data_IF_126808952892
#
_entry.id   IF_126808952892
#
_cell.length_a   1.000
_cell.length_b   1.000
_cell.length_c   1.000
_cell.angle_alpha   90.00
_cell.angle_beta   90.00
_cell.angle_gamma   90.00
#
_symmetry.space_group_name_H-M   'P 1'
#
loop_
_entity.id
_entity.type
_entity.pdbx_description
1 polymer ?
#
# COMPACT_ATOMS: atom_id res chain seq x y z
N UNK A 1 -70.36 -3.76 6.28
CA UNK A 1 -69.63 -2.86 7.53
C UNK A 1 -68.09 -3.40 6.73
N UNK A 2 -67.31 -2.61 5.67
CA UNK A 2 -65.91 -3.40 5.67
C UNK A 2 -64.90 -2.66 5.61
N UNK A 3 -63.92 -3.10 7.01
CA UNK A 3 -62.85 -2.70 7.53
C UNK A 3 -62.04 -2.83 6.74
N UNK A 4 -61.43 -2.06 6.32
CA UNK A 4 -60.22 -1.96 5.80
C UNK A 4 -58.88 -1.73 6.69
N UNK A 5 -57.99 -2.77 6.44
CA UNK A 5 -57.05 -2.91 7.26
C UNK A 5 -55.74 -1.89 6.62
N UNK A 6 -55.01 -0.97 7.80
CA UNK A 6 -54.19 0.09 7.44
C UNK A 6 -52.76 -0.89 6.79
N UNK A 7 -51.93 0.10 5.70
CA UNK A 7 -51.13 -0.56 5.30
C UNK A 7 -49.78 -0.92 6.31
N UNK A 8 -49.46 -1.49 6.17
CA UNK A 8 -47.90 -1.82 7.39
C UNK A 8 -46.88 -0.96 6.58
N UNK A 9 -46.56 -0.29 7.27
CA UNK A 9 -45.27 0.91 7.18
C UNK A 9 -43.77 -0.24 6.88
N UNK A 10 -43.69 -0.02 5.73
CA UNK A 10 -42.03 -0.93 5.92
C UNK A 10 -41.27 -0.04 6.65
N UNK A 11 -40.42 -0.70 7.57
CA UNK A 11 -39.59 -0.48 8.15
C UNK A 11 -38.27 -0.05 7.74
N UNK A 12 -37.73 1.44 7.51
CA UNK A 12 -36.75 1.57 6.28
C UNK A 12 -35.10 0.65 7.42
N UNK A 13 -34.85 0.01 6.33
CA UNK A 13 -33.40 -0.69 6.25
C UNK A 13 -32.54 0.62 6.93
N UNK A 14 -31.34 0.48 8.01
CA UNK A 14 -30.53 1.77 8.11
C UNK A 14 -29.55 1.42 6.92
N UNK A 15 -29.32 2.15 6.02
CA UNK A 15 -28.12 2.08 5.02
C UNK A 15 -27.18 2.18 5.80
N UNK A 16 -26.20 1.16 6.24
CA UNK A 16 -24.71 1.16 6.29
C UNK A 16 -24.11 2.38 6.35
N UNK A 17 -23.90 3.61 7.02
CA UNK A 17 -22.43 4.18 7.12
C UNK A 17 -21.53 3.78 6.54
N UNK A 18 -21.14 4.07 4.94
CA UNK A 18 -19.72 4.47 4.48
C UNK A 18 -19.01 4.78 5.65
N UNK A 19 -17.95 3.22 5.59
CA UNK A 19 -17.05 3.28 6.46
C UNK A 19 -16.33 4.58 6.42
N UNK A 20 -16.75 5.39 7.61
CA UNK A 20 -15.39 6.72 8.18
C UNK A 20 -14.11 6.82 7.42
N UNK A 21 -13.94 7.50 6.45
CA UNK A 21 -12.65 7.79 5.57
C UNK A 21 -11.37 7.91 6.92
N UNK A 22 -10.49 6.43 6.99
CA UNK A 22 -9.71 6.68 8.59
C UNK A 22 -8.63 6.84 7.80
N UNK A 23 -8.16 7.16 6.83
CA UNK A 23 -7.10 7.77 6.22
C UNK A 23 -6.30 6.46 5.99
N UNK A 24 -5.02 6.52 5.81
CA UNK A 24 -3.65 4.97 5.73
C UNK A 24 -3.03 5.74 6.02
N UNK A 25 -2.19 4.66 6.86
CA UNK A 25 -0.87 4.43 7.91
C UNK A 25 0.41 5.39 7.21
N UNK A 26 0.59 5.99 8.37
CA UNK A 26 1.77 7.08 7.65
C UNK A 26 2.82 6.41 6.99
N UNK A 27 3.28 5.01 7.90
CA UNK A 27 4.33 4.30 6.83
C UNK A 27 4.00 3.36 5.78
N UNK A 28 2.75 3.33 5.61
CA UNK A 28 2.07 2.35 4.34
C UNK A 28 2.63 3.64 3.03
N UNK A 29 1.92 4.92 3.47
CA UNK A 29 1.83 6.17 2.18
C UNK A 29 3.17 6.22 1.76
N UNK A 30 4.27 6.41 3.20
CA UNK A 30 5.71 6.46 2.55
C UNK A 30 6.30 5.49 1.87
N UNK A 31 5.90 3.76 2.19
CA UNK A 31 6.58 3.38 1.46
C UNK A 31 6.38 2.51 0.37
N UNK A 32 4.69 3.30 0.12
CA UNK A 32 4.11 3.55 -1.20
C UNK A 32 5.09 4.40 -2.09
N UNK A 33 5.43 5.56 -1.15
CA UNK A 33 6.18 7.04 -2.53
C UNK A 33 7.67 6.27 -2.68
N UNK A 34 7.83 5.31 -2.03
CA UNK A 34 9.79 4.54 -2.15
C UNK A 34 10.60 4.78 -1.63
N UNK A 35 9.98 5.18 -0.57
CA UNK A 35 11.30 5.46 1.03
C UNK A 35 12.25 4.74 1.49
N UNK A 36 11.17 3.50 1.35
CA UNK A 36 11.57 1.97 1.95
C UNK A 36 10.58 1.13 2.42
N UNK A 37 11.13 0.11 2.78
CA UNK A 37 9.62 -0.75 3.66
C UNK A 37 9.25 -0.29 4.54
N UNK A 38 8.11 -0.73 4.75
CA UNK A 38 7.11 -0.34 6.10
C UNK A 38 8.01 0.38 7.51
N UNK A 39 9.13 -1.15 7.47
CA UNK A 39 9.41 -1.57 8.67
C UNK A 39 10.64 -0.28 8.83
N UNK A 40 11.88 -0.16 7.69
CA UNK A 40 12.19 1.64 7.52
C UNK A 40 11.68 2.68 7.53
N UNK A 41 10.19 2.73 7.04
CA UNK A 41 9.66 4.02 7.46
C UNK A 41 9.10 4.18 8.73
N UNK A 42 8.96 3.20 9.30
CA UNK A 42 8.27 3.55 11.00
C UNK A 42 9.67 3.62 11.81
N UNK A 43 10.70 3.33 11.27
CA UNK A 43 12.32 4.16 11.85
C UNK A 43 12.44 5.12 11.70
N UNK A 44 12.19 6.25 10.38
CA UNK A 44 12.18 7.06 10.17
C UNK A 44 11.02 7.98 10.79
N UNK A 45 10.11 7.67 10.85
CA UNK A 45 8.82 8.26 12.08
C UNK A 45 9.29 8.36 13.19
N UNK A 46 9.82 6.85 14.36
CA UNK A 46 10.46 6.73 15.72
C UNK A 46 11.53 8.03 15.70
N UNK A 47 12.44 8.25 14.38
CA UNK A 47 13.41 9.43 14.78
C UNK A 47 13.00 10.68 14.43
N UNK A 48 11.77 11.16 14.07
CA UNK A 48 11.33 12.67 13.76
C UNK A 48 11.74 12.83 12.77
N UNK A 49 11.70 12.33 11.70
CA UNK A 49 11.95 13.08 10.60
C UNK A 49 11.11 12.67 9.82
N UNK A 50 10.38 12.93 9.75
CA UNK A 50 8.55 12.79 8.79
C UNK A 50 8.00 14.19 9.42
N UNK A 51 7.30 14.75 8.86
CA UNK A 51 6.21 15.52 8.83
C UNK A 51 5.25 15.37 8.19
N UNK A 52 4.21 15.78 9.11
CA UNK A 52 2.53 16.16 8.49
C UNK A 52 2.11 17.06 8.53
N UNK A 53 1.59 17.80 7.78
CA UNK A 53 1.04 19.55 7.79
C UNK A 53 2.16 20.34 8.76
N UNK A 54 3.72 20.10 8.30
CA UNK A 54 4.74 20.85 9.01
C UNK A 54 5.03 20.86 10.61
N UNK A 55 4.24 19.50 10.83
CA UNK A 55 4.42 18.94 12.23
C UNK A 55 5.29 17.77 12.31
N UNK A 56 6.33 18.13 12.97
CA UNK A 56 7.20 16.07 13.05
C UNK A 56 5.82 15.23 14.05
N UNK A 57 6.17 13.67 13.18
CA UNK A 57 5.46 13.01 13.67
C UNK A 57 5.87 11.68 14.13
N UNK A 58 6.44 11.52 15.34
CA UNK A 58 7.45 9.96 15.88
C UNK A 58 6.44 9.11 16.63
N UNK A 59 4.63 9.46 16.07
CA UNK A 59 3.96 8.14 16.56
C UNK A 59 3.59 7.26 15.53
N UNK A 60 3.90 6.36 16.24
CA UNK A 60 3.46 4.09 15.25
C UNK A 60 2.03 5.06 15.23
N UNK A 61 1.40 4.22 14.16
CA UNK A 61 0.14 4.19 14.42
C UNK A 61 -0.60 5.19 13.62
N UNK A 62 0.02 7.02 13.34
CA UNK A 62 -0.61 7.80 13.07
C UNK A 62 -1.10 7.56 11.47
N UNK A 63 -2.22 7.65 11.38
CA UNK A 63 -2.87 8.16 10.00
C UNK A 63 -3.09 9.40 9.23
N UNK A 64 -3.10 9.10 8.06
CA UNK A 64 -2.76 10.23 7.15
C UNK A 64 -3.71 10.78 5.38
N UNK A 65 -4.44 11.36 5.11
CA UNK A 65 -4.47 11.62 4.32
C UNK A 65 -3.67 12.30 3.16
N UNK A 66 -3.24 11.33 2.37
CA UNK A 66 -1.53 11.90 1.47
C UNK A 66 -2.15 12.58 0.50
N UNK A 67 -3.64 12.58 0.04
CA UNK A 67 -4.60 13.70 -1.05
C UNK A 67 -4.82 14.71 -0.41
N UNK A 68 -4.45 15.10 0.64
CA UNK A 68 -5.00 16.11 1.66
C UNK A 68 -4.19 17.39 2.44
N UNK A 69 -3.40 16.03 2.94
CA UNK A 69 -2.23 16.88 3.74
C UNK A 69 -0.60 16.71 3.35
N UNK A 70 0.35 18.03 3.74
CA UNK A 70 1.19 17.53 2.90
C UNK A 70 2.61 16.86 4.20
N UNK A 71 2.88 15.81 3.43
CA UNK A 71 3.68 14.73 3.77
C UNK A 71 5.43 15.19 3.85
N UNK A 72 6.26 15.40 3.94
CA UNK A 72 7.71 15.71 4.13
C UNK A 72 8.37 15.07 4.81
N UNK A 73 9.45 14.18 4.37
CA UNK A 73 10.74 13.15 4.87
C UNK A 73 11.97 14.02 4.88
N UNK A 74 12.70 14.62 5.72
CA UNK A 74 14.33 15.10 5.86
C UNK A 74 14.13 16.77 5.35
N UNK A 75 12.21 17.28 5.20
CA UNK A 75 12.22 18.49 4.91
C UNK A 75 11.65 18.36 3.55
N UNK A 76 12.06 17.29 2.94
CA UNK A 76 11.27 17.30 1.28
C UNK A 76 9.89 16.66 1.09
N UNK A 77 9.28 17.43 0.13
CA UNK A 77 7.99 17.33 0.28
C UNK A 77 8.02 15.13 -0.38
N UNK A 78 6.82 14.76 0.04
CA UNK A 78 6.34 13.25 -0.38
C UNK A 78 5.95 13.25 -1.97
N UNK A 79 6.99 12.76 -2.77
CA UNK A 79 6.04 12.42 -4.21
C UNK A 79 5.46 11.68 -4.26
N UNK A 80 4.05 11.50 -4.86
CA UNK A 80 3.70 9.96 -5.15
C UNK A 80 3.91 9.27 -6.42
N UNK A 81 4.48 8.55 -6.57
CA UNK A 81 5.39 7.97 -7.88
C UNK A 81 4.10 7.34 -8.67
N UNK A 82 4.18 7.17 -10.00
CA UNK A 82 3.62 6.78 -11.15
C UNK A 82 3.35 5.39 -10.71
N UNK A 83 2.48 4.89 -10.82
CA UNK A 83 1.82 3.22 -10.59
C UNK A 83 2.36 2.48 -11.92
N UNK A 84 3.04 1.26 -11.34
CA UNK A 84 3.22 0.26 -12.55
C UNK A 84 2.83 -0.64 -12.77
N UNK A 85 2.63 -1.59 -13.99
CA UNK A 85 2.50 -2.72 -13.49
C UNK A 85 3.44 -3.90 -14.62
N UNK A 86 3.62 -4.58 -13.99
CA UNK A 86 4.13 -5.92 -14.72
C UNK A 86 3.79 -7.23 -15.49
N UNK A 87 3.67 -7.87 -16.15
CA UNK A 87 3.55 -9.15 -15.90
C UNK A 87 4.66 -10.01 -16.82
N UNK A 88 5.30 -10.59 -15.89
CA UNK A 88 6.64 -11.34 -16.01
C UNK A 88 6.52 -12.73 -15.57
N UNK A 89 6.90 -13.76 -16.49
CA UNK A 89 6.84 -14.67 -17.11
C UNK A 89 8.05 -15.51 -16.33
N UNK A 90 7.93 -15.75 -14.91
CA UNK A 90 9.02 -16.01 -14.18
C UNK A 90 9.30 -17.17 -14.38
N UNK A 91 11.10 -17.03 -15.14
CA UNK A 91 11.82 -18.94 -14.87
C UNK A 91 11.87 -19.35 -14.06
N UNK A 92 12.21 -20.71 -13.78
CA UNK A 92 12.46 -21.59 -12.43
C UNK A 92 14.20 -20.87 -12.22
N UNK A 93 14.74 -20.78 -10.99
CA UNK A 93 15.66 -20.40 -10.43
C UNK A 93 15.63 -19.32 -9.90
N UNK A 94 14.75 -18.73 -10.14
CA UNK A 94 14.66 -16.89 -9.70
C UNK A 94 13.20 -17.47 -8.50
N UNK A 95 14.13 -16.41 -7.35
CA UNK A 95 13.28 -16.23 -6.56
C UNK A 95 12.26 -14.51 -6.31
N UNK A 96 11.17 -14.92 -6.01
CA UNK A 96 10.02 -13.78 -5.18
C UNK A 96 10.74 -13.28 -3.90
N UNK A 97 11.31 -11.91 -3.75
CA UNK A 97 11.55 -11.85 -2.56
C UNK A 97 12.15 -10.10 -3.01
N UNK A 98 11.68 -8.83 -2.24
CA UNK A 98 12.06 -7.77 -2.12
C UNK A 98 13.46 -7.61 -2.21
N UNK A 99 14.14 -9.05 -0.92
CA UNK A 99 15.85 -8.73 -0.44
C UNK A 99 16.11 -10.70 -0.11
N UNK A 100 16.99 -10.83 -0.68
CA UNK A 100 17.89 -12.11 -0.57
C UNK A 100 18.86 -11.71 -0.11
N UNK A 101 19.36 -11.92 0.71
CA UNK A 101 21.02 -12.21 1.64
C UNK A 101 21.93 -13.07 1.06
N UNK A 102 21.21 -14.29 0.50
CA UNK A 102 21.79 -15.36 -0.73
C UNK A 102 22.59 -14.34 -1.89
N UNK A 103 21.93 -13.49 -2.45
CA UNK A 103 22.28 -12.79 -3.57
C UNK A 103 22.06 -13.67 -4.88
N UNK A 104 21.31 -14.29 -4.48
CA UNK A 104 20.22 -15.26 -5.76
C UNK A 104 19.66 -14.29 -6.59
N UNK A 105 19.31 -14.64 -7.72
CA UNK A 105 18.60 -13.78 -8.81
C UNK A 105 17.21 -13.71 -8.55
N UNK A 106 16.39 -12.71 -8.55
CA UNK A 106 15.27 -12.05 -7.79
C UNK A 106 14.36 -11.66 -9.30
N UNK A 107 13.41 -11.90 -9.20
CA UNK A 107 12.30 -11.50 -10.05
C UNK A 107 12.06 -10.32 -10.42
N UNK A 108 12.46 -9.26 -10.03
CA UNK A 108 12.09 -7.60 -9.43
C UNK A 108 13.51 -6.99 -10.47
N UNK A 109 15.03 -8.36 -10.51
CA UNK A 109 16.22 -8.17 -11.06
C UNK A 109 16.22 -8.17 -12.79
N UNK A 110 14.75 -8.77 -13.27
CA UNK A 110 14.18 -8.86 -14.57
C UNK A 110 13.52 -7.52 -15.05
N UNK A 111 13.63 -6.51 -14.22
CA UNK A 111 12.83 -5.46 -14.68
C UNK A 111 13.70 -4.63 -14.84
N UNK A 112 13.61 -3.29 -15.61
CA UNK A 112 14.42 -2.30 -15.39
C UNK A 112 13.53 -0.93 -14.99
N UNK A 113 13.29 -0.78 -13.25
CA UNK A 113 12.63 0.16 -13.26
C UNK A 113 13.18 0.98 -12.19
N UNK A 114 12.96 2.75 -12.29
CA UNK A 114 13.10 3.20 -11.00
C UNK A 114 12.49 3.40 -9.68
N UNK A 115 11.35 2.79 -10.03
CA UNK A 115 10.10 2.40 -9.18
C UNK A 115 10.92 1.42 -8.22
N UNK A 116 10.34 1.33 -6.89
CA UNK A 116 10.59 0.31 -5.86
C UNK A 116 9.28 -0.48 -6.37
N UNK A 117 10.32 -2.02 -6.81
CA UNK A 117 8.50 -2.99 -6.95
C UNK A 117 8.40 -4.32 -5.80
N UNK A 118 7.55 -5.17 -6.54
CA UNK A 118 7.22 -6.08 -5.73
C UNK A 118 6.13 -6.66 -6.21
N UNK A 119 6.49 -8.42 -5.73
CA UNK A 119 5.40 -9.22 -6.58
C UNK A 119 4.08 -9.04 -5.54
N UNK A 120 2.91 -9.33 -6.62
CA UNK A 120 1.58 -10.00 -5.83
C UNK A 120 2.16 -11.41 -5.96
N UNK A 121 2.01 -11.91 -4.53
CA UNK A 121 2.04 -13.44 -4.52
C UNK A 121 3.37 -13.76 -4.63
N UNK A 122 3.40 -15.11 -4.44
CA UNK A 122 4.93 -15.46 -5.10
C UNK A 122 4.52 -16.85 -5.81
N UNK A 123 5.90 -17.26 -6.24
CA UNK A 123 5.78 -18.64 -7.16
C UNK A 123 7.19 -18.64 -5.78
N UNK A 124 7.39 -20.24 -6.18
CA UNK A 124 8.41 -20.98 -5.40
C UNK A 124 9.79 -20.61 -6.44
N UNK A 125 10.89 -20.71 -5.98
CA UNK A 125 12.16 -20.78 -7.12
C UNK A 125 12.21 -22.01 -7.83
N UNK A 126 11.62 -22.88 -7.78
CA UNK A 126 11.81 -23.90 -9.40
C UNK A 126 10.76 -23.78 -9.75
N UNK A 127 9.49 -23.06 -9.47
CA UNK A 127 7.97 -22.81 -10.31
C UNK A 127 8.51 -21.83 -11.43
N UNK A 128 7.80 -22.04 -12.35
CA UNK A 128 7.51 -21.21 -13.63
C UNK A 128 6.36 -20.68 -13.48
N UNK A 129 5.93 -19.40 -14.93
CA UNK A 129 4.59 -19.07 -14.86
C UNK A 129 4.53 -17.45 -14.37
N UNK A 130 3.42 -16.70 -14.71
CA UNK A 130 3.01 -15.32 -14.78
C UNK A 130 3.15 -15.42 -13.27
N UNK A 131 3.56 -14.36 -12.90
CA UNK A 131 3.61 -13.57 -11.67
C UNK A 131 3.42 -12.01 -11.89
N UNK A 132 2.95 -10.90 -11.56
CA UNK A 132 2.57 -9.29 -11.33
C UNK A 132 3.81 -8.97 -10.37
N UNK A 133 4.21 -8.24 -10.79
CA UNK A 133 5.45 -7.57 -10.40
C UNK A 133 4.75 -5.19 -10.50
N UNK A 134 4.53 -4.89 -9.49
CA UNK A 134 3.87 -3.23 -9.20
C UNK A 134 4.79 -2.70 -8.03
N UNK A 135 4.57 -1.37 -7.92
CA UNK A 135 4.94 -0.65 -7.00
C UNK A 135 2.97 -0.39 -6.08
N UNK A 136 1.99 -0.94 -6.34
CA UNK A 136 0.84 -0.77 -6.25
C UNK A 136 0.55 -1.71 -5.29
N UNK A 137 0.60 -1.00 -3.60
CA UNK A 137 0.33 -1.75 -2.57
C UNK A 137 -1.43 -2.23 -2.26
N UNK A 138 -1.95 -1.66 -3.10
CA UNK A 138 -3.44 -2.17 -3.23
C UNK A 138 -3.60 -3.87 -3.75
N UNK A 139 -2.72 -4.40 -4.86
CA UNK A 139 -2.55 -5.38 -4.96
C UNK A 139 -1.99 -6.37 -4.44
N UNK A 140 -1.36 -5.86 -3.61
CA UNK A 140 -0.83 -6.90 -2.71
C UNK A 140 -0.67 -7.70 -1.60
#
# INVERSE_FOLDING_TARGET
MNRRSPPKRHKAVPQSAAPADQGQRLQKVLAAAGIGSRRECEQLIREGRVEVDRQVTAELGTRVHPERQEIRVDGECLRTPKRVYYAVNKPPGVVCTSRDPSGRLRVLDLIESKERLFTVGRLDRSSEGLIVVTNDGRLA
#
